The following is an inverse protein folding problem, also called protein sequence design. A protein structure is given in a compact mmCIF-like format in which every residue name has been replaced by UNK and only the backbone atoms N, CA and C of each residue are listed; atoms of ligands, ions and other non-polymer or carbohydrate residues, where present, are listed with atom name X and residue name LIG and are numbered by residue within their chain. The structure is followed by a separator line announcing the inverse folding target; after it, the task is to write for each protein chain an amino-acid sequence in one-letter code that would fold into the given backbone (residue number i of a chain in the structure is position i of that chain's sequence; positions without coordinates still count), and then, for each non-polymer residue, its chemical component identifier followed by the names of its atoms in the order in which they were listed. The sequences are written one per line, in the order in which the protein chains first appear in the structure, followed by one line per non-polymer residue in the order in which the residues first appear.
data_IF_676485417723
#
_entry.id   IF_676485417723
#
_cell.length_a   1.000
_cell.length_b   1.000
_cell.length_c   1.000
_cell.angle_alpha   90.00
_cell.angle_beta   90.00
_cell.angle_gamma   90.00
#
_symmetry.space_group_name_H-M   'P 1'
#
loop_
_entity.id
_entity.type
_entity.pdbx_description
1 polymer ?
#
# COMPACT_ATOMS: atom_id res chain seq x y z
N UNK A 1 1.38 0.71 6.21
CA UNK A 1 0.14 0.93 6.70
C UNK A 1 -1.07 -0.18 6.53
N UNK A 2 -1.60 0.28 5.41
CA UNK A 2 -2.99 -0.83 4.54
C UNK A 2 -2.51 -2.26 4.57
N UNK A 3 -1.37 -2.85 4.14
CA UNK A 3 -1.14 -3.80 4.08
C UNK A 3 -1.22 -4.83 5.39
N UNK A 4 -0.72 -4.25 6.16
CA UNK A 4 -0.70 -4.58 7.53
C UNK A 4 -2.06 -4.04 8.62
N UNK A 5 -2.79 -3.47 8.15
CA UNK A 5 -4.58 -3.31 8.53
C UNK A 5 -5.27 -4.40 8.04
N UNK A 6 -4.84 -5.25 6.73
CA UNK A 6 -5.75 -5.72 6.12
C UNK A 6 -5.11 -7.65 7.14
N UNK A 7 -4.01 -7.52 7.09
CA UNK A 7 -3.15 -8.71 8.31
C UNK A 7 -4.25 -8.93 9.32
N UNK A 8 -4.79 -7.77 10.69
CA UNK A 8 -5.00 -7.64 11.53
C UNK A 8 -5.95 -7.70 11.17
N UNK A 9 -6.77 -7.55 10.29
CA UNK A 9 -8.18 -7.86 10.66
C UNK A 9 -8.22 -9.18 10.04
N UNK A 10 -7.32 -10.01 9.17
CA UNK A 10 -7.28 -11.64 9.36
C UNK A 10 -7.00 -12.20 10.60
N UNK A 11 -6.25 -11.46 11.36
CA UNK A 11 -5.23 -11.88 12.80
C UNK A 11 -6.50 -11.89 14.06
N UNK A 12 -7.75 -10.85 13.75
CA UNK A 12 -7.90 -10.81 14.84
C UNK A 12 -9.86 -11.06 14.83
N UNK A 13 -9.69 -11.16 13.55
CA UNK A 13 -11.50 -11.29 12.93
C UNK A 13 -12.02 -10.17 12.94
N UNK A 14 -11.41 -8.65 13.38
CA UNK A 14 -12.11 -7.74 13.72
C UNK A 14 -12.56 -6.41 12.36
N UNK A 15 -13.55 -6.61 12.30
CA UNK A 15 -13.70 -5.91 10.62
C UNK A 15 -13.09 -4.31 10.25
N UNK A 16 -12.97 -3.62 11.35
CA UNK A 16 -12.68 -2.15 11.63
C UNK A 16 -10.99 -1.68 10.66
N UNK A 17 -10.52 -2.67 10.97
CA UNK A 17 -9.05 -3.04 10.38
C UNK A 17 -8.82 -2.79 8.64
N UNK A 18 -9.94 -3.77 8.40
CA UNK A 18 -10.04 -4.18 7.04
C UNK A 18 -10.82 -2.50 6.31
N UNK A 19 -11.62 -2.32 6.62
CA UNK A 19 -12.43 -0.94 6.79
C UNK A 19 -11.36 0.27 6.66
N UNK A 20 -10.38 0.41 7.43
CA UNK A 20 -9.80 1.40 8.03
C UNK A 20 -8.42 1.27 6.62
N UNK A 21 -8.22 -0.05 6.28
CA UNK A 21 -7.16 -0.46 5.27
C UNK A 21 -7.52 0.47 3.70
N UNK A 22 -9.17 -0.32 3.26
CA UNK A 22 -10.16 0.11 2.13
C UNK A 22 -9.79 1.79 1.98
N UNK A 23 -10.16 2.55 3.07
CA UNK A 23 -9.98 3.83 3.27
C UNK A 23 -8.68 4.21 2.18
N UNK A 24 -7.52 3.98 2.89
CA UNK A 24 -6.28 4.29 2.80
C UNK A 24 -5.71 3.98 1.15
N UNK A 25 -6.29 2.96 1.03
CA UNK A 25 -5.60 2.47 0.05
C UNK A 25 -6.60 3.15 -1.96
N UNK A 26 -7.98 3.38 -1.35
CA UNK A 26 -8.77 4.61 -1.96
C UNK A 26 -7.95 6.05 -1.99
N UNK A 27 -7.94 6.31 -1.07
CA UNK A 27 -7.42 7.83 -1.14
C UNK A 27 -5.78 7.97 -1.75
N UNK A 28 -5.16 7.20 -1.00
CA UNK A 28 -3.61 6.75 -1.90
C UNK A 28 -4.02 6.60 -4.02
N UNK A 29 -4.73 6.10 -4.38
CA UNK A 29 -5.43 5.59 -5.55
C UNK A 29 -5.98 6.77 -6.00
N UNK A 30 -6.29 7.67 -5.12
CA UNK A 30 -7.21 8.88 -5.70
C UNK A 30 -5.83 9.78 -5.89
N UNK A 31 -5.50 10.45 -5.15
CA UNK A 31 -4.75 11.20 -4.71
C UNK A 31 -3.25 11.54 -4.67
N UNK A 32 -2.53 10.41 -4.75
CA UNK A 32 -0.83 9.92 -4.89
C UNK A 32 -0.28 9.40 -6.13
N UNK A 33 -1.25 8.81 -7.36
CA UNK A 33 -1.00 8.38 -8.07
C UNK A 33 -0.11 9.09 -9.39
N UNK A 34 0.41 8.88 -9.74
CA UNK A 34 1.52 9.54 -11.22
C UNK A 34 0.77 9.19 -12.28
N UNK A 35 -0.75 9.15 -12.43
CA UNK A 35 -1.34 8.77 -13.72
C UNK A 35 -1.19 9.94 -15.14
N UNK A 36 -1.24 11.30 -14.54
CA UNK A 36 -0.75 12.25 -15.56
C UNK A 36 0.70 13.16 -15.99
N UNK A 37 1.93 12.28 -15.13
CA UNK A 37 2.99 12.59 -15.24
C UNK A 37 3.44 11.53 -16.18
N UNK A 38 4.18 12.57 -17.13
CA UNK A 38 4.54 12.33 -18.54
C UNK A 38 6.52 11.54 -17.94
N UNK A 39 6.85 12.45 -16.94
CA UNK A 39 8.20 11.91 -16.17
C UNK A 39 8.44 10.76 -15.20
N UNK A 40 7.46 10.44 -14.64
CA UNK A 40 7.21 9.86 -13.32
C UNK A 40 7.69 8.31 -13.94
N UNK A 41 8.68 7.53 -13.25
CA UNK A 41 8.82 6.48 -13.51
C UNK A 41 8.10 4.95 -12.73
N UNK A 42 7.69 6.36 -11.48
CA UNK A 42 7.02 5.10 -10.55
C UNK A 42 5.68 5.28 -10.41
N UNK A 43 4.75 4.49 -9.73
CA UNK A 43 3.27 4.46 -9.69
C UNK A 43 2.69 5.29 -8.46
N UNK A 44 3.44 5.68 -7.31
CA UNK A 44 3.13 6.61 -6.27
C UNK A 44 4.04 7.41 -6.15
N UNK A 45 3.35 9.11 -6.00
CA UNK A 45 3.93 10.04 -5.76
C UNK A 45 4.00 10.55 -4.17
N UNK A 46 4.64 12.00 -3.89
CA UNK A 46 4.24 12.57 -2.67
C UNK A 46 4.81 11.51 -0.96
N UNK A 47 6.20 10.93 -1.18
CA UNK A 47 6.46 9.98 -0.54
C UNK A 47 7.47 10.51 0.40
N UNK A 48 8.07 10.30 1.46
CA UNK A 48 9.11 11.40 1.83
C UNK A 48 9.73 9.92 2.61
N UNK A 49 11.50 10.00 2.66
CA UNK A 49 12.63 9.65 2.83
C UNK A 49 12.85 9.66 4.24
N UNK A 50 13.30 10.85 4.40
CA UNK A 50 13.99 11.27 5.59
C UNK A 50 13.69 12.62 6.12
N UNK A 51 12.20 13.10 6.76
CA UNK A 51 12.13 14.47 6.91
C UNK A 51 12.96 15.19 7.79
N UNK A 52 13.60 14.78 9.02
CA UNK A 52 14.16 15.49 9.49
C UNK A 52 15.48 15.67 8.74
N UNK A 53 16.20 15.15 8.21
CA UNK A 53 17.30 15.77 7.42
C UNK A 53 16.65 16.43 5.68
N UNK A 54 15.93 16.23 5.68
CA UNK A 54 14.84 17.26 4.95
C UNK A 54 15.14 16.29 3.20
N UNK A 55 15.76 15.19 3.24
CA UNK A 55 16.34 13.99 2.20
C UNK A 55 15.10 13.44 2.14
N UNK A 56 15.25 13.28 0.12
CA UNK A 56 13.93 12.85 -0.42
C UNK A 56 12.68 13.03 -0.06
N UNK A 57 11.92 14.24 0.07
CA UNK A 57 10.76 14.75 0.41
C UNK A 57 10.03 15.06 -1.13
N UNK A 58 8.09 14.28 -0.96
CA UNK A 58 7.81 14.49 -1.95
C UNK A 58 8.42 13.95 -3.36
N UNK A 59 8.87 12.80 -2.88
CA UNK A 59 9.56 11.74 -3.75
C UNK A 59 8.77 10.90 -4.38
N UNK A 60 9.45 9.49 -5.51
CA UNK A 60 8.60 8.21 -5.15
C UNK A 60 9.41 7.54 -4.89
N UNK A 61 9.32 6.55 -4.20
CA UNK A 61 9.92 5.61 -3.28
C UNK A 61 9.38 4.04 -3.79
N UNK A 62 10.07 3.26 -4.44
CA UNK A 62 9.60 1.87 -5.09
C UNK A 62 9.18 0.98 -3.75
N UNK A 63 9.29 1.09 -2.41
CA UNK A 63 8.54 0.66 -1.73
C UNK A 63 7.30 0.92 -1.64
N UNK A 64 6.70 2.21 -1.96
CA UNK A 64 5.33 2.92 -1.86
C UNK A 64 5.11 1.72 -3.19
N UNK A 65 5.14 1.23 -4.27
CA UNK A 65 4.67 0.77 -4.91
C UNK A 65 4.20 -0.76 -5.15
N UNK A 66 5.61 -0.88 -4.42
CA UNK A 66 5.13 -2.36 -3.44
C UNK A 66 4.02 -2.51 -2.60
N UNK A 67 3.89 -1.64 -1.51
CA UNK A 67 3.11 -1.69 -0.81
C UNK A 67 1.60 -1.10 -1.31
N UNK A 68 1.38 -0.41 -2.38
CA UNK A 68 0.09 -0.18 -2.78
C UNK A 68 -0.52 -1.41 -3.49
N UNK A 69 0.49 -2.06 -4.50
CA UNK A 69 0.29 -3.26 -5.12
C UNK A 69 -0.27 -4.36 -4.30
N UNK A 70 0.50 -4.98 -3.44
CA UNK A 70 0.24 -5.63 -2.75
C UNK A 70 -0.85 -5.05 -1.81
N UNK A 71 -1.34 -4.52 -1.35
CA UNK A 71 -2.57 -3.74 -0.26
C UNK A 71 -3.74 -4.13 -1.58
N UNK A 72 -3.32 -3.45 -3.03
CA UNK A 72 -4.67 -4.15 -3.88
C UNK A 72 -4.94 -5.57 -4.12
N UNK A 73 -3.86 -5.97 -4.14
CA UNK A 73 -4.06 -7.54 -4.55
C UNK A 73 -4.50 -8.64 -3.35
N UNK A 74 -4.18 -7.83 -2.32
CA UNK A 74 -4.90 -8.92 -1.06
C UNK A 74 -6.09 -8.50 -0.54
N UNK A 75 -6.82 -7.60 -1.80
CA UNK A 75 -8.38 -7.09 -1.47
C UNK A 75 -8.77 -7.97 -2.72
N UNK A 76 -8.54 -7.62 -3.66
CA UNK A 76 -9.06 -8.09 -4.87
C UNK A 76 -8.97 -9.63 -5.09
N UNK A 77 -7.24 -10.32 -5.08
CA UNK A 77 -6.77 -11.96 -5.36
C UNK A 77 -6.29 -11.89 -3.86
N UNK A 78 -7.27 -12.09 -3.15
CA UNK A 78 -6.51 -12.94 -1.69
C UNK A 78 -5.70 -14.13 -1.50
N UNK A 79 -6.57 -15.19 -2.51
CA UNK A 79 -6.06 -16.36 -2.49
C UNK A 79 -4.39 -16.51 -3.15
N UNK A 80 -4.74 -15.72 -4.16
CA UNK A 80 -3.23 -15.58 -5.46
C UNK A 80 -2.13 -15.14 -4.80
N UNK A 81 -2.12 -13.97 -3.77
CA UNK A 81 -1.22 -13.66 -2.69
C UNK A 81 -0.78 -14.55 -1.39
N UNK A 82 -1.71 -14.83 -0.75
CA UNK A 82 -1.88 -16.39 0.00
C UNK A 82 -0.53 -17.49 -0.72
N UNK A 83 -0.70 -17.36 -1.48
CA UNK A 83 -0.27 -18.47 -2.08
C UNK A 83 1.31 -18.35 -3.34
N UNK A 84 1.36 -16.89 -2.87
CA UNK A 84 2.70 -16.22 -3.79
C UNK A 84 3.38 -15.73 -2.29
N UNK A 85 3.11 -15.53 -1.29
CA UNK A 85 4.15 -14.95 -0.04
C UNK A 85 3.46 -15.60 1.20
N UNK A 86 3.12 -17.33 0.92
CA UNK A 86 2.79 -17.79 2.15
C UNK A 86 2.47 -17.77 3.65
N UNK A 87 1.29 -16.78 3.46
CA UNK A 87 0.99 -15.74 4.41
C UNK A 87 -0.46 -16.92 5.60
N UNK A 88 -0.33 -18.10 4.70
CA UNK A 88 -1.71 -18.94 5.62
C UNK A 88 -1.07 -19.82 6.28
N UNK A 89 0.36 -19.49 6.86
CA UNK A 89 1.25 -20.50 7.61
C UNK A 89 1.39 -20.29 9.27
N UNK A 90 0.67 -18.54 9.25
CA UNK A 90 1.19 -18.09 10.58
C UNK A 90 -0.08 -18.16 11.08
#
# INVERSE_FOLDING_TARGET
MACGLLDLSRATGEPRYREEALKLLTALSETCLTRKSARADAVVARCTRNRPSEDGVEISLPYADYYLLEGILRVLRPDDIDRAIDLSTV
#
